data_IF_516459131811
#
_entry.id   IF_516459131811
#
_cell.length_a   1.000
_cell.length_b   1.000
_cell.length_c   1.000
_cell.angle_alpha   90.00
_cell.angle_beta   90.00
_cell.angle_gamma   90.00
#
_symmetry.space_group_name_H-M   'P 1'
#
loop_
_entity.id
_entity.type
_entity.pdbx_description
1 polymer ?
#
# COMPACT_ATOMS: atom_id res chain seq x y z
N UNK A 1 -36.97 55.58 -1.11
CA UNK A 1 -35.58 54.87 -0.27
C UNK A 1 -36.36 54.09 0.51
N UNK A 2 -36.45 52.47 0.88
CA UNK A 2 -36.17 52.16 1.73
C UNK A 2 -35.37 51.10 1.53
N UNK A 3 -34.09 51.56 2.26
CA UNK A 3 -32.70 50.37 2.04
C UNK A 3 -32.82 48.92 2.42
N UNK A 4 -32.38 48.06 1.84
CA UNK A 4 -32.42 46.73 2.14
C UNK A 4 -31.33 45.96 0.85
N UNK A 5 -30.25 46.62 1.22
CA UNK A 5 -29.25 45.67 0.56
C UNK A 5 -29.00 44.50 1.97
N UNK A 6 -29.76 43.28 1.67
CA UNK A 6 -29.48 42.01 2.46
C UNK A 6 -27.71 41.73 2.21
N UNK A 7 -26.85 41.84 3.19
CA UNK A 7 -25.91 41.37 3.20
C UNK A 7 -25.99 39.54 3.18
N UNK A 8 -26.16 38.73 1.94
CA UNK A 8 -26.50 37.95 2.12
C UNK A 8 -25.71 36.91 2.79
N UNK A 9 -26.04 36.02 3.92
CA UNK A 9 -25.78 35.20 4.90
C UNK A 9 -25.24 34.77 4.26
N UNK A 10 -23.99 34.12 4.23
CA UNK A 10 -23.16 32.82 3.46
C UNK A 10 -24.55 31.71 3.53
N UNK A 11 -24.31 30.91 2.67
CA UNK A 11 -25.89 29.83 2.54
C UNK A 11 -24.88 29.14 3.77
N UNK A 12 -25.77 28.25 4.52
CA UNK A 12 -25.75 27.35 5.58
C UNK A 12 -24.28 25.89 4.78
N UNK A 13 -23.73 25.27 5.87
CA UNK A 13 -22.73 24.51 5.85
C UNK A 13 -23.41 23.54 4.16
N UNK A 14 -24.47 22.68 4.68
CA UNK A 14 -25.23 21.66 3.83
C UNK A 14 -25.70 22.16 2.43
N UNK A 15 -26.45 23.31 2.11
CA UNK A 15 -26.72 24.60 1.39
C UNK A 15 -25.69 24.29 0.57
N UNK A 16 -24.30 24.94 0.77
CA UNK A 16 -22.64 25.41 0.09
C UNK A 16 -22.25 23.94 -0.44
N UNK A 17 -22.06 22.75 0.14
CA UNK A 17 -22.09 21.94 -0.03
C UNK A 17 -22.75 20.92 -1.23
N UNK A 18 -24.15 21.50 -1.16
CA UNK A 18 -25.11 21.02 -2.08
C UNK A 18 -24.70 21.56 -3.36
N UNK A 19 -24.42 22.76 -2.93
CA UNK A 19 -24.58 23.67 -4.59
C UNK A 19 -23.06 23.13 -5.31
N UNK A 20 -22.57 23.22 -4.62
CA UNK A 20 -21.09 23.12 -5.07
C UNK A 20 -20.69 21.48 -6.04
N UNK A 21 -21.75 20.52 -5.28
CA UNK A 21 -21.93 19.16 -5.93
C UNK A 21 -22.59 19.49 -6.98
N UNK A 22 -23.81 19.99 -6.91
CA UNK A 22 -24.62 19.69 -7.85
C UNK A 22 -24.91 20.87 -9.05
N UNK A 23 -23.76 22.02 -8.94
CA UNK A 23 -23.55 23.28 -9.52
C UNK A 23 -22.71 23.72 -9.80
N UNK A 24 -21.29 23.38 -9.89
CA UNK A 24 -20.31 23.62 -9.64
C UNK A 24 -19.68 24.88 -10.71
N UNK A 25 -20.14 25.46 -11.73
CA UNK A 25 -19.63 26.26 -12.35
C UNK A 25 -20.99 27.36 -12.14
N UNK A 26 -21.99 27.73 -11.92
CA UNK A 26 -22.56 28.42 -11.25
C UNK A 26 -22.37 29.13 -10.20
N UNK A 27 -21.51 27.97 -8.92
CA UNK A 27 -21.31 28.07 -7.57
C UNK A 27 -20.08 28.52 -7.36
N UNK A 28 -18.70 28.42 -7.97
CA UNK A 28 -17.91 28.96 -8.27
C UNK A 28 -17.99 30.42 -8.71
N UNK A 29 -18.71 31.04 -9.13
CA UNK A 29 -19.21 32.84 -8.96
C UNK A 29 -19.57 33.03 -8.08
N UNK A 30 -20.35 32.46 -7.14
CA UNK A 30 -20.74 32.88 -6.11
C UNK A 30 -19.96 32.73 -5.14
N UNK A 31 -18.77 31.57 -5.16
CA UNK A 31 -17.99 31.17 -3.81
C UNK A 31 -16.93 32.76 -4.22
N UNK A 32 -16.50 33.26 -5.30
CA UNK A 32 -15.96 34.45 -5.89
C UNK A 32 -16.29 36.01 -4.85
N UNK A 33 -17.38 36.04 -5.40
CA UNK A 33 -18.04 37.08 -4.75
C UNK A 33 -18.11 37.50 -3.62
N UNK A 34 -18.57 36.36 -2.70
CA UNK A 34 -18.51 36.14 -1.15
C UNK A 34 -17.66 36.40 -0.44
N UNK A 35 -17.68 37.33 0.42
CA UNK A 35 -17.27 38.14 1.51
C UNK A 35 -16.58 37.11 2.58
N UNK A 36 -15.53 36.48 2.67
CA UNK A 36 -14.82 35.68 3.35
C UNK A 36 -13.65 35.65 4.03
N UNK A 37 -13.40 35.33 5.12
CA UNK A 37 -11.65 34.95 5.56
C UNK A 37 -11.11 33.47 5.67
N UNK A 38 -9.80 32.98 5.11
CA UNK A 38 -9.75 31.61 5.51
C UNK A 38 -10.18 31.12 6.88
N UNK A 39 -9.88 32.07 7.51
CA UNK A 39 -10.36 31.38 9.52
C UNK A 39 -11.97 31.64 9.49
N UNK A 40 -12.76 31.52 8.79
CA UNK A 40 -14.56 31.47 8.66
C UNK A 40 -14.40 30.52 7.88
N UNK A 41 -13.89 30.40 6.50
CA UNK A 41 -14.18 29.11 5.81
C UNK A 41 -13.22 27.59 6.83
N UNK A 42 -12.64 27.79 6.84
CA UNK A 42 -11.64 27.11 8.10
C UNK A 42 -11.87 26.25 9.19
N UNK A 43 -12.87 27.44 9.91
CA UNK A 43 -13.35 27.05 11.15
C UNK A 43 -14.93 26.46 10.82
N UNK A 44 -15.70 27.35 9.85
CA UNK A 44 -17.08 26.96 9.72
C UNK A 44 -17.17 25.64 8.72
N UNK A 45 -16.75 25.35 7.73
CA UNK A 45 -16.78 23.90 6.95
C UNK A 45 -15.72 23.13 7.01
N UNK A 46 -14.54 23.89 6.57
CA UNK A 46 -13.21 22.46 6.47
C UNK A 46 -13.30 21.64 7.33
N UNK A 47 -13.03 22.20 8.61
CA UNK A 47 -13.11 21.25 9.89
C UNK A 47 -14.17 20.52 10.06
N UNK A 48 -15.59 21.12 9.76
CA UNK A 48 -16.54 20.26 10.15
C UNK A 48 -16.56 18.98 9.21
N UNK A 49 -16.67 19.62 7.44
CA UNK A 49 -16.62 18.56 6.83
C UNK A 49 -15.73 17.32 7.02
N UNK A 50 -14.09 17.58 7.06
CA UNK A 50 -13.06 16.83 7.06
C UNK A 50 -13.05 16.09 7.96
N UNK A 51 -13.80 15.74 9.10
CA UNK A 51 -14.23 15.01 10.31
C UNK A 51 -14.62 13.94 9.58
N UNK A 52 -15.75 14.11 8.69
CA UNK A 52 -16.82 12.77 7.98
C UNK A 52 -15.82 11.93 7.83
N UNK A 53 -14.62 11.51 7.17
CA UNK A 53 -13.89 10.72 6.49
C UNK A 53 -13.22 9.73 7.58
N UNK A 54 -12.57 10.50 8.55
CA UNK A 54 -11.76 10.04 9.87
C UNK A 54 -12.79 9.34 10.98
N UNK A 55 -13.81 9.60 11.18
CA UNK A 55 -14.86 9.33 11.88
C UNK A 55 -16.01 8.22 10.87
N UNK A 56 -16.11 8.59 10.04
CA UNK A 56 -16.79 7.06 8.91
C UNK A 56 -15.74 5.88 9.05
N UNK A 57 -14.33 5.99 8.99
CA UNK A 57 -13.43 5.20 9.08
C UNK A 57 -13.53 4.36 10.68
N UNK A 58 -13.65 5.34 11.66
CA UNK A 58 -13.11 4.94 12.95
C UNK A 58 -14.60 4.32 13.40
N UNK A 59 -15.55 4.36 13.16
CA UNK A 59 -17.11 3.50 13.63
C UNK A 59 -17.49 2.98 12.66
N UNK A 60 -16.79 2.65 11.37
CA UNK A 60 -16.82 1.28 10.52
C UNK A 60 -16.01 0.29 10.50
N UNK A 61 -14.80 0.61 11.29
CA UNK A 61 -13.70 -0.20 11.39
C UNK A 61 -13.69 -0.68 13.38
N UNK A 62 -14.28 -0.11 13.68
CA UNK A 62 -15.04 -0.47 15.56
C UNK A 62 -16.13 -1.64 14.76
N UNK A 63 -17.16 -1.54 14.41
CA UNK A 63 -18.22 -1.79 14.35
C UNK A 63 -18.02 -3.10 13.08
N UNK A 64 -17.63 -3.21 11.87
CA UNK A 64 -17.68 -4.08 11.12
C UNK A 64 -15.95 -4.68 11.03
N UNK A 65 -15.48 -3.94 11.82
CA UNK A 65 -13.88 -4.42 11.46
C UNK A 65 -12.91 -4.41 9.86
N UNK A 66 -11.96 -4.34 9.66
CA UNK A 66 -11.28 -4.35 8.62
C UNK A 66 -11.53 -5.91 8.29
N UNK A 67 -11.81 -6.65 7.10
CA UNK A 67 -11.40 -7.55 6.27
C UNK A 67 -11.30 -7.78 5.10
N UNK A 68 -10.58 -9.16 5.05
CA UNK A 68 -10.05 -9.96 3.41
C UNK A 68 -9.84 -11.00 3.63
N UNK A 69 -10.69 -11.58 2.53
CA UNK A 69 -11.03 -13.66 2.03
C UNK A 69 -11.45 -14.07 3.71
N UNK A 70 -12.46 -12.93 4.03
CA UNK A 70 -13.04 -14.32 4.87
C UNK A 70 -12.29 -13.67 6.87
N UNK A 71 -11.06 -13.05 6.63
CA UNK A 71 -10.79 -13.09 8.09
C UNK A 71 -11.04 -11.55 8.12
N UNK A 72 -11.84 -11.19 9.62
CA UNK A 72 -11.62 -9.75 10.00
C UNK A 72 -11.18 -9.25 11.15
N UNK A 73 -10.46 -8.76 11.32
CA UNK A 73 -9.59 -7.58 12.61
C UNK A 73 -10.39 -6.53 12.86
N UNK A 74 -10.21 -6.27 13.91
CA UNK A 74 -10.79 -5.16 14.68
C UNK A 74 -9.65 -4.30 15.66
N UNK A 75 -8.93 -3.09 15.12
CA UNK A 75 -8.17 -1.67 15.77
C UNK A 75 -8.23 -2.03 17.41
N UNK A 76 -7.44 -1.95 18.07
CA UNK A 76 -7.97 -1.40 19.52
C UNK A 76 -8.68 0.09 19.11
N UNK A 77 -9.55 0.53 20.04
CA UNK A 77 -10.37 1.35 20.30
C UNK A 77 -9.12 2.81 20.46
N UNK A 78 -8.21 2.44 21.08
CA UNK A 78 -7.60 3.54 21.61
C UNK A 78 -6.32 4.07 20.08
N UNK A 79 -5.87 2.76 19.88
CA UNK A 79 -5.05 3.19 18.54
C UNK A 79 -5.93 3.92 17.16
N UNK A 80 -7.27 3.57 16.90
CA UNK A 80 -7.98 3.77 15.78
C UNK A 80 -8.70 5.29 16.60
N UNK A 81 -8.92 5.47 17.26
CA UNK A 81 -8.61 6.74 18.11
C UNK A 81 -7.63 7.56 17.40
N UNK A 82 -6.28 7.48 18.30
CA UNK A 82 -4.97 8.27 17.74
C UNK A 82 -5.13 8.23 16.07
N UNK A 83 -5.37 7.37 15.24
CA UNK A 83 -5.34 7.26 13.62
C UNK A 83 -6.44 7.62 13.09
N UNK A 84 -7.29 8.07 13.80
CA UNK A 84 -8.57 8.94 13.38
C UNK A 84 -8.45 10.61 13.34
N UNK A 85 -7.68 10.51 14.79
CA UNK A 85 -6.92 12.42 14.80
C UNK A 85 -6.16 12.46 14.30
N UNK A 86 -5.07 11.62 14.07
CA UNK A 86 -3.58 11.64 12.92
C UNK A 86 -4.61 12.29 11.53
N UNK A 87 -5.24 10.83 10.97
CA UNK A 87 -5.98 11.61 9.89
C UNK A 87 -6.65 12.94 9.54
N UNK A 88 -7.11 13.75 10.42
CA UNK A 88 -8.50 14.57 10.69
C UNK A 88 -7.20 15.72 10.79
N UNK A 89 -6.26 15.78 11.29
CA UNK A 89 -5.15 16.56 11.41
C UNK A 89 -4.45 16.55 9.97
N UNK A 90 -4.15 15.44 9.77
CA UNK A 90 -3.45 15.44 7.89
C UNK A 90 -4.04 16.26 7.40
N UNK A 91 -5.65 15.97 7.01
CA UNK A 91 -6.41 16.04 5.85
C UNK A 91 -6.80 18.10 5.98
N UNK A 92 -6.49 18.84 7.69
CA UNK A 92 -6.70 19.92 7.69
C UNK A 92 -5.05 20.92 7.27
N UNK A 93 -4.26 20.15 7.38
CA UNK A 93 -3.07 20.66 6.97
C UNK A 93 -2.66 20.30 5.51
N UNK A 94 -3.13 19.46 5.24
CA UNK A 94 -3.35 19.08 3.44
C UNK A 94 -3.96 20.11 2.78
N UNK A 95 -5.34 20.35 3.26
CA UNK A 95 -6.15 21.96 2.87
C UNK A 95 -4.91 23.07 2.74
N UNK A 96 -4.41 23.50 3.99
CA UNK A 96 -3.42 24.66 3.70
C UNK A 96 -2.48 24.64 2.92
N UNK A 97 -1.86 23.20 2.68
CA UNK A 97 -0.43 23.21 1.82
C UNK A 97 -1.66 23.05 0.50
N UNK A 98 -2.13 22.80 -0.02
CA UNK A 98 -3.14 22.58 -0.99
C UNK A 98 -3.24 23.89 -1.58
N UNK A 99 -3.58 25.09 -0.59
CA UNK A 99 -3.84 26.36 -0.98
C UNK A 99 -2.72 27.12 -0.85
N UNK A 100 -1.97 26.80 -0.51
CA UNK A 100 -0.12 27.17 -0.64
C UNK A 100 0.61 26.90 -2.18
N UNK A 101 0.17 25.48 -2.65
CA UNK A 101 0.99 25.28 -3.99
C UNK A 101 -0.09 26.07 -5.04
N UNK A 102 -1.50 25.82 -4.96
CA UNK A 102 -2.43 26.37 -5.29
C UNK A 102 -2.11 28.25 -6.23
N UNK A 103 -1.45 29.00 -4.71
CA UNK A 103 -1.28 30.42 -4.74
C UNK A 103 -0.13 30.48 -5.25
N UNK A 104 0.91 29.52 -5.07
CA UNK A 104 2.25 29.28 -5.44
C UNK A 104 2.56 29.26 -6.68
N UNK A 105 1.97 28.22 -7.55
CA UNK A 105 1.69 27.63 -8.99
C UNK A 105 0.94 28.78 -10.03
N UNK A 106 0.42 30.08 -9.47
CA UNK A 106 -0.90 30.74 -10.53
C UNK A 106 -0.35 31.62 -11.02
N UNK A 107 1.05 31.85 -11.30
CA UNK A 107 1.80 32.74 -12.44
C UNK A 107 2.55 32.05 -13.54
N UNK A 108 2.66 30.82 -13.28
CA UNK A 108 3.51 30.21 -13.86
C UNK A 108 2.63 29.35 -14.96
N UNK A 109 1.19 29.60 -14.30
CA UNK A 109 0.14 29.53 -15.34
C UNK A 109 -0.36 31.00 -16.22
N UNK A 110 -0.44 32.31 -15.78
CA UNK A 110 -0.73 33.08 -16.29
C UNK A 110 -1.49 33.84 -15.31
N UNK A 111 -1.89 32.92 -14.51
CA UNK A 111 -3.29 33.96 -13.17
C UNK A 111 -2.49 34.39 -11.98
N UNK A 112 -3.43 35.16 -11.09
CA UNK A 112 -2.88 36.40 -10.67
C UNK A 112 -2.77 35.12 -8.83
N UNK A 113 -2.30 35.76 -7.89
CA UNK A 113 -1.78 35.34 -6.72
C UNK A 113 -2.91 35.98 -5.83
N UNK A 114 -3.26 35.05 -5.06
CA UNK A 114 -4.60 35.62 -4.08
C UNK A 114 -4.87 34.55 -2.76
N UNK A 115 -4.17 34.51 -1.79
CA UNK A 115 -4.12 33.54 -0.83
C UNK A 115 -5.67 33.22 -0.52
N UNK A 116 -6.74 33.87 -0.69
CA UNK A 116 -8.11 33.65 0.26
C UNK A 116 -8.41 33.48 -1.22
N UNK A 117 -8.67 33.43 -2.59
CA UNK A 117 -9.10 32.81 -3.62
C UNK A 117 -8.60 31.26 -3.72
N UNK A 118 -6.99 31.01 -3.37
CA UNK A 118 -6.49 29.78 -3.21
C UNK A 118 -7.24 28.63 -2.24
N UNK A 119 -7.09 29.50 -1.15
CA UNK A 119 -8.27 28.46 0.24
C UNK A 119 -9.36 28.51 -0.19
N UNK A 120 -9.87 28.76 -0.85
CA UNK A 120 -11.70 28.91 -1.31
C UNK A 120 -11.32 27.89 -2.35
N UNK A 121 -10.23 27.46 -3.07
CA UNK A 121 -10.31 26.59 -4.25
C UNK A 121 -9.98 25.38 -3.72
N UNK A 122 -9.43 25.55 -2.50
CA UNK A 122 -8.73 23.82 -1.76
C UNK A 122 -9.39 23.85 -1.19
N UNK A 123 -10.55 24.47 -0.11
CA UNK A 123 -12.10 24.16 0.74
C UNK A 123 -12.81 23.26 -0.13
N UNK A 124 -13.38 24.54 -1.47
CA UNK A 124 -14.72 24.18 -1.88
C UNK A 124 -14.82 22.58 -2.60
N UNK A 125 -13.35 22.84 -3.25
CA UNK A 125 -13.23 21.47 -4.22
C UNK A 125 -12.55 19.82 -3.39
N UNK A 126 -12.28 19.93 -1.87
CA UNK A 126 -12.36 19.03 -1.03
C UNK A 126 -13.67 18.21 -0.48
N UNK A 127 -14.70 19.03 -1.35
CA UNK A 127 -15.92 18.93 -0.52
C UNK A 127 -16.34 17.39 -0.95
N UNK A 128 -16.02 16.99 -2.48
CA UNK A 128 -16.67 15.65 -2.23
C UNK A 128 -16.03 14.79 -2.33
N UNK A 129 -14.55 14.51 -1.95
CA UNK A 129 -13.64 13.66 -1.33
C UNK A 129 -14.07 13.85 0.11
N UNK A 130 -14.62 14.84 1.01
CA UNK A 130 -15.17 14.77 2.57
C UNK A 130 -16.11 13.78 2.74
N UNK A 131 -17.16 14.02 1.46
CA UNK A 131 -18.58 13.56 1.78
C UNK A 131 -18.59 12.30 1.09
N UNK A 132 -18.03 11.85 -0.02
CA UNK A 132 -17.32 11.00 -0.02
C UNK A 132 -16.83 9.59 0.89
N UNK A 133 -16.33 10.07 1.65
CA UNK A 133 -15.84 9.29 2.62
C UNK A 133 -16.52 8.30 4.07
N UNK A 134 -18.01 9.27 3.92
CA UNK A 134 -19.73 8.63 4.86
C UNK A 134 -19.15 7.59 4.26
N UNK A 135 -18.74 6.87 2.81
CA UNK A 135 -19.09 5.26 2.14
C UNK A 135 -18.10 4.45 3.06
N UNK A 136 -16.92 5.17 3.62
CA UNK A 136 -15.84 4.36 4.78
C UNK A 136 -16.49 3.89 6.29
N UNK A 137 -17.75 4.43 6.48
CA UNK A 137 -18.57 3.31 7.33
C UNK A 137 -19.40 2.05 6.94
N UNK A 138 -19.16 1.57 6.10
CA UNK A 138 -19.73 0.46 5.63
C UNK A 138 -18.83 -0.25 4.71
N UNK A 139 -18.24 -1.79 4.87
CA UNK A 139 -16.88 -1.83 4.27
C UNK A 139 -17.51 -2.50 2.72
N UNK A 140 -18.88 -2.88 2.53
CA UNK A 140 -19.29 -3.18 1.34
C UNK A 140 -19.79 -1.70 0.37
N UNK A 141 -19.66 -0.70 1.33
CA UNK A 141 -19.91 0.67 0.25
C UNK A 141 -18.85 1.63 0.15
N UNK A 142 -17.39 1.14 0.49
CA UNK A 142 -16.22 1.73 0.34
C UNK A 142 -15.96 2.11 -1.00
N UNK A 143 -16.23 1.46 -1.91
CA UNK A 143 -15.79 1.80 -3.46
C UNK A 143 -16.65 3.00 -3.94
N UNK A 144 -17.84 3.45 -3.11
CA UNK A 144 -18.54 4.50 -3.30
C UNK A 144 -17.08 5.68 -3.31
N UNK A 145 -16.59 5.40 -2.30
CA UNK A 145 -15.51 6.49 -2.33
C UNK A 145 -14.92 7.05 -3.62
N UNK A 146 -14.75 6.57 -4.57
CA UNK A 146 -14.13 6.86 -5.58
C UNK A 146 -15.42 7.98 -6.37
N UNK A 147 -16.61 8.29 -5.76
CA UNK A 147 -17.35 9.60 -6.14
C UNK A 147 -16.96 10.97 -5.38
N UNK A 148 -15.84 10.75 -4.64
CA UNK A 148 -14.75 11.69 -3.91
C UNK A 148 -13.75 12.20 -5.05
N UNK A 149 -13.51 11.51 -6.06
CA UNK A 149 -12.71 12.20 -6.99
C UNK A 149 -13.51 12.96 -8.10
N UNK A 150 -14.49 13.69 -7.81
CA UNK A 150 -15.15 14.37 -8.52
C UNK A 150 -14.60 16.08 -8.02
N UNK A 151 -13.54 15.74 -6.90
CA UNK A 151 -12.90 16.91 -6.23
C UNK A 151 -12.00 17.25 -7.39
N UNK A 152 -11.93 16.77 -7.81
CA UNK A 152 -10.20 17.22 -9.20
C UNK A 152 -11.82 17.86 -10.26
N UNK A 153 -12.75 17.37 -10.73
CA UNK A 153 -13.60 18.39 -11.53
C UNK A 153 -13.92 19.72 -11.20
N UNK A 154 -13.75 19.73 -9.76
CA UNK A 154 -14.05 20.61 -8.62
C UNK A 154 -12.62 21.63 -8.50
N UNK A 155 -11.76 21.18 -9.16
CA UNK A 155 -11.05 21.86 -8.29
C UNK A 155 -10.04 22.59 -9.60
N UNK A 156 -10.20 21.56 -11.08
CA UNK A 156 -10.09 22.16 -12.68
C UNK A 156 -11.10 22.90 -13.29
N UNK A 157 -12.63 23.18 -12.12
CA UNK A 157 -13.19 24.35 -12.58
C UNK A 157 -12.94 25.73 -11.71
N UNK A 158 -12.51 25.30 -10.59
CA UNK A 158 -12.33 26.61 -9.45
C UNK A 158 -11.09 27.53 -9.90
N UNK A 159 -10.30 26.77 -10.24
CA UNK A 159 -8.97 27.23 -11.09
C UNK A 159 -8.47 28.32 -11.79
N UNK A 160 -9.31 28.27 -12.81
CA UNK A 160 -9.34 29.22 -13.87
C UNK A 160 -10.59 30.55 -13.25
N UNK A 161 -11.16 29.94 -12.55
CA UNK A 161 -12.15 31.01 -12.05
C UNK A 161 -11.65 31.99 -11.48
N UNK A 162 -11.15 31.83 -9.82
CA UNK A 162 -10.40 32.33 -8.82
C UNK A 162 -9.37 32.69 -8.95
N UNK A 163 -8.12 32.01 -9.76
CA UNK A 163 -7.23 32.53 -10.01
C UNK A 163 -6.72 32.83 -11.49
N UNK A 164 -7.87 33.41 -12.00
CA UNK A 164 -7.88 34.11 -13.21
C UNK A 164 -6.98 33.54 -14.01
N UNK A 165 -6.67 32.09 -14.12
CA UNK A 165 -5.85 31.15 -15.36
C UNK A 165 -6.89 31.43 -16.94
N UNK A 166 -6.18 31.47 -17.99
CA UNK A 166 -6.52 31.08 -19.49
C UNK A 166 -7.08 29.78 -19.63
N UNK A 167 -8.61 29.30 -19.62
CA UNK A 167 -9.43 27.85 -19.63
C UNK A 167 -8.49 26.92 -20.11
N UNK A 168 -7.84 27.21 -21.10
CA UNK A 168 -6.57 26.48 -21.89
C UNK A 168 -5.45 25.64 -20.99
N UNK A 169 -5.04 26.29 -20.10
CA UNK A 169 -4.24 26.18 -19.05
C UNK A 169 -5.00 25.65 -17.76
N UNK A 170 -6.18 25.51 -17.21
CA UNK A 170 -6.76 24.69 -17.00
C UNK A 170 -6.42 23.60 -16.15
N UNK A 171 -6.22 22.37 -16.94
CA UNK A 171 -6.25 21.10 -16.83
C UNK A 171 -4.39 20.86 -16.35
N UNK A 172 -3.24 21.47 -17.48
CA UNK A 172 -2.16 21.49 -17.42
C UNK A 172 -1.92 22.05 -15.58
N UNK A 173 -2.61 23.03 -15.27
CA UNK A 173 -2.45 23.79 -13.80
C UNK A 173 -2.60 22.78 -12.95
N UNK A 174 -4.14 22.14 -12.95
CA UNK A 174 -4.77 20.94 -11.95
C UNK A 174 -3.66 19.89 -11.76
N UNK A 175 -3.61 19.18 -13.03
CA UNK A 175 -2.64 18.14 -13.24
C UNK A 175 -1.26 18.48 -12.22
N UNK A 176 -0.61 19.47 -12.62
CA UNK A 176 0.67 19.89 -11.85
C UNK A 176 0.32 20.09 -10.09
N UNK A 177 -0.95 20.87 -10.09
CA UNK A 177 -0.74 20.97 -8.41
C UNK A 177 -1.47 19.73 -7.90
N UNK A 178 -1.90 18.94 -8.42
CA UNK A 178 -2.00 17.41 -7.68
C UNK A 178 -0.37 16.76 -7.59
N UNK A 179 0.18 16.43 -8.62
CA UNK A 179 1.50 16.26 -8.89
C UNK A 179 2.21 16.83 -7.55
N UNK A 180 2.45 18.01 -7.78
CA UNK A 180 2.91 18.78 -6.37
C UNK A 180 2.50 18.42 -5.07
N UNK A 181 1.28 18.05 -4.64
CA UNK A 181 0.53 17.88 -3.60
C UNK A 181 1.15 16.32 -3.46
N UNK A 182 1.03 15.35 -4.25
CA UNK A 182 1.06 14.02 -3.90
C UNK A 182 2.58 14.23 -3.21
N UNK A 183 3.52 15.09 -4.05
CA UNK A 183 5.30 14.62 -3.84
C UNK A 183 5.37 15.30 -2.45
N UNK A 184 4.58 16.58 -2.07
CA UNK A 184 4.75 16.43 -0.73
C UNK A 184 4.26 15.91 0.56
N UNK A 185 3.05 15.30 -0.50
CA UNK A 185 2.92 13.83 0.84
C UNK A 185 3.70 12.75 0.89
N UNK A 186 3.85 12.34 -0.06
CA UNK A 186 5.20 11.11 -0.14
C UNK A 186 6.31 12.03 0.76
N UNK A 187 6.70 13.01 0.39
CA UNK A 187 7.88 13.81 1.42
C UNK A 187 7.91 13.68 2.62
N UNK A 188 6.46 14.07 2.67
CA UNK A 188 6.37 14.15 4.62
C UNK A 188 6.09 12.63 4.98
N UNK A 189 5.46 11.84 4.38
CA UNK A 189 5.28 10.27 4.79
C UNK A 189 6.73 10.09 5.21
N UNK A 190 7.54 10.12 4.15
CA UNK A 190 9.17 9.41 3.94
C UNK A 190 9.98 9.90 5.78
N UNK A 191 9.64 11.62 5.71
CA UNK A 191 10.17 12.13 6.79
C UNK A 191 9.66 12.13 8.00
N UNK A 192 8.26 11.37 8.11
CA UNK A 192 7.67 10.90 9.29
C UNK A 192 8.49 9.52 9.38
N UNK A 193 8.45 8.92 8.69
CA UNK A 193 8.96 7.42 8.88
C UNK A 193 10.06 7.43 10.34
N UNK A 194 11.02 7.76 10.52
CA UNK A 194 11.95 8.13 11.51
C UNK A 194 11.27 7.93 12.94
N UNK A 195 9.79 8.98 12.93
CA UNK A 195 9.38 9.28 14.25
C UNK A 195 8.01 9.09 14.31
N UNK A 196 7.82 7.76 13.70
CA UNK A 196 6.59 6.97 13.82
C UNK A 196 6.72 5.82 14.67
N UNK A 197 7.73 5.86 15.52
CA UNK A 197 8.47 4.82 16.23
C UNK A 197 8.32 3.44 15.34
N UNK A 198 8.46 2.69 14.50
CA UNK A 198 8.76 2.06 13.87
C UNK A 198 9.59 1.49 13.10
N UNK A 199 10.12 0.44 13.80
CA UNK A 199 11.81 0.38 13.09
C UNK A 199 11.78 -0.74 11.78
N UNK A 200 11.91 0.15 10.64
CA UNK A 200 12.53 -0.49 9.52
C UNK A 200 10.44 -0.54 9.00
N UNK A 201 9.77 -0.03 8.91
CA UNK A 201 8.13 0.15 8.16
C UNK A 201 7.45 -1.16 7.99
N UNK A 202 7.62 -1.74 9.44
CA UNK A 202 6.55 -2.89 9.80
C UNK A 202 6.08 -2.71 11.38
N UNK A 203 4.83 -2.34 11.32
CA UNK A 203 3.91 -2.36 12.62
C UNK A 203 4.47 -3.49 13.11
N UNK A 204 5.51 -2.72 14.75
CA UNK A 204 5.68 -4.20 15.59
C UNK A 204 4.39 -5.11 15.92
N UNK A 205 4.82 -6.54 16.51
CA UNK A 205 3.66 -6.98 17.47
C UNK A 205 3.01 -6.37 18.31
N UNK A 206 3.69 -5.33 18.83
CA UNK A 206 3.13 -4.61 19.76
C UNK A 206 2.11 -3.72 20.14
N UNK A 207 2.31 -2.86 18.67
CA UNK A 207 0.74 -2.33 18.50
C UNK A 207 -0.35 -2.89 17.72
N UNK A 208 -0.22 -4.22 17.62
CA UNK A 208 -1.17 -4.88 17.04
C UNK A 208 -2.30 -5.62 17.81
N UNK A 209 -2.83 -4.97 19.13
CA UNK A 209 -4.19 -5.45 19.14
C UNK A 209 -5.33 -5.78 18.63
N UNK A 210 -6.06 -6.25 19.12
CA UNK A 210 -7.36 -6.36 18.75
C UNK A 210 -7.84 -8.06 18.54
N UNK A 211 -9.63 -8.00 18.28
CA UNK A 211 -9.64 -9.58 18.21
C UNK A 211 -10.08 -9.93 17.00
N UNK A 212 -8.78 -11.06 16.50
CA UNK A 212 -9.08 -11.18 14.96
C UNK A 212 -10.26 -12.46 15.07
N UNK A 213 -10.88 -13.05 14.17
CA UNK A 213 -12.30 -13.97 14.58
C UNK A 213 -11.99 -14.71 13.25
N UNK A 214 -11.52 -16.00 13.48
CA UNK A 214 -11.41 -17.05 11.88
C UNK A 214 -12.41 -18.02 11.58
N UNK A 215 -13.06 -17.98 10.60
CA UNK A 215 -13.85 -19.08 10.49
C UNK A 215 -13.51 -20.38 10.40
N UNK A 216 -14.34 -21.00 11.03
CA UNK A 216 -14.31 -22.49 11.38
C UNK A 216 -13.25 -23.12 12.93
N UNK A 217 -12.63 -21.51 13.36
CA UNK A 217 -11.49 -22.21 14.71
C UNK A 217 -11.86 -21.03 15.72
N UNK A 218 -12.85 -20.22 15.56
CA UNK A 218 -13.29 -19.15 16.52
C UNK A 218 -12.86 -17.96 17.00
N UNK A 219 -12.98 -17.50 18.22
CA UNK A 219 -12.61 -16.45 18.94
C UNK A 219 -10.69 -16.73 19.24
N UNK A 220 -9.78 -16.25 18.74
CA UNK A 220 -8.43 -16.00 19.48
C UNK A 220 -8.12 -14.91 20.45
N UNK A 221 -8.24 -15.46 21.82
CA UNK A 221 -7.64 -14.17 23.00
C UNK A 221 -6.27 -13.73 23.23
N UNK A 222 -6.12 -12.51 22.91
CA UNK A 222 -4.70 -12.32 22.99
C UNK A 222 -3.92 -11.88 24.07
N UNK A 223 -4.66 -12.14 25.33
CA UNK A 223 -3.54 -12.55 26.59
C UNK A 223 -2.67 -13.78 26.73
N UNK A 224 -2.71 -14.80 25.59
CA UNK A 224 -1.79 -15.87 25.38
C UNK A 224 -0.64 -15.25 24.64
N UNK A 225 -0.15 -13.70 24.34
CA UNK A 225 0.66 -13.37 23.79
C UNK A 225 2.05 -13.56 24.83
N UNK A 226 1.76 -13.45 25.92
CA UNK A 226 2.70 -13.87 27.06
C UNK A 226 3.92 -14.80 27.02
N UNK A 227 3.36 -15.91 26.54
CA UNK A 227 4.20 -16.97 26.45
C UNK A 227 4.95 -17.10 24.91
N UNK A 228 4.57 -16.53 23.70
CA UNK A 228 4.64 -16.00 22.71
C UNK A 228 5.42 -14.82 22.78
N UNK A 229 5.53 -13.99 23.71
CA UNK A 229 6.65 -13.22 24.17
C UNK A 229 8.37 -13.78 24.75
N UNK A 230 7.82 -14.66 25.53
CA UNK A 230 8.90 -15.23 26.06
C UNK A 230 9.74 -16.42 24.44
N UNK A 231 8.89 -16.92 23.67
CA UNK A 231 9.34 -17.45 22.25
C UNK A 231 9.88 -16.30 21.77
N UNK A 232 9.97 -15.45 21.68
CA UNK A 232 10.31 -14.11 20.75
C UNK A 232 11.33 -13.37 21.43
N UNK A 233 11.55 -13.53 23.01
CA UNK A 233 12.87 -13.46 23.66
C UNK A 233 14.36 -14.79 23.42
N UNK A 234 13.56 -16.19 22.89
CA UNK A 234 14.05 -16.95 23.15
C UNK A 234 14.45 -16.85 21.42
N UNK A 235 13.83 -16.46 20.37
CA UNK A 235 13.91 -16.34 18.78
C UNK A 235 15.20 -15.25 18.96
N UNK A 236 14.77 -13.85 19.60
CA UNK A 236 16.20 -12.95 19.70
C UNK A 236 17.78 -13.22 20.43
N UNK A 237 17.61 -14.17 21.21
CA UNK A 237 18.50 -14.92 21.65
C UNK A 237 19.75 -15.43 20.98
N UNK A 238 18.59 -16.79 19.61
CA UNK A 238 19.07 -16.85 18.84
C UNK A 238 19.65 -16.27 17.73
N UNK A 239 18.64 -14.99 17.55
CA UNK A 239 18.96 -14.29 15.88
C UNK A 239 20.71 -13.19 16.75
N UNK A 240 20.90 -12.79 18.07
CA UNK A 240 22.17 -12.36 18.39
C UNK A 240 23.19 -13.37 18.43
N UNK A 241 22.71 -14.83 18.79
CA UNK A 241 24.13 -15.72 18.38
C UNK A 241 24.38 -16.34 17.11
N UNK A 242 22.88 -16.17 16.31
CA UNK A 242 23.83 -15.75 14.82
C UNK A 242 24.15 -15.13 14.19
N UNK A 243 23.90 -13.66 14.75
CA UNK A 243 24.95 -12.50 14.40
C UNK A 243 26.14 -12.55 14.91
N UNK A 244 26.46 -13.06 16.13
CA UNK A 244 28.01 -12.78 16.92
C UNK A 244 28.26 -14.46 16.07
N UNK A 245 27.79 -15.49 15.66
CA UNK A 245 28.58 -16.20 14.28
C UNK A 245 28.81 -16.10 13.04
N UNK A 246 28.31 -14.92 13.08
CA UNK A 246 28.25 -14.82 11.13
C UNK A 246 27.53 -15.12 10.40
N UNK A 247 26.41 -16.33 10.89
CA UNK A 247 25.70 -16.72 10.33
C UNK A 247 24.32 -15.24 9.78
N UNK A 248 24.43 -14.12 9.93
CA UNK A 248 23.66 -13.29 9.91
C UNK A 248 24.02 -12.03 8.22
N UNK A 249 24.76 -12.50 7.83
CA UNK A 249 25.31 -11.72 6.88
C UNK A 249 24.60 -12.52 5.35
N UNK A 250 23.90 -11.39 5.10
CA UNK A 250 23.22 -11.88 3.60
C UNK A 250 24.49 -12.28 2.43
N UNK A 251 24.26 -13.49 1.90
CA UNK A 251 25.15 -13.75 0.76
C UNK A 251 25.13 -12.47 -0.46
N UNK A 252 26.59 -12.76 -0.53
CA UNK A 252 26.48 -11.37 -1.62
C UNK A 252 26.17 -11.66 -2.79
N UNK A 253 25.45 -10.78 -3.59
CA UNK A 253 24.26 -11.26 -4.84
C UNK A 253 24.94 -12.02 -6.11
N UNK A 254 26.55 -11.70 -6.38
CA UNK A 254 27.28 -12.09 -7.61
C UNK A 254 27.41 -13.58 -7.11
N UNK A 255 27.73 -14.21 -5.88
CA UNK A 255 27.91 -15.54 -5.07
C UNK A 255 26.50 -16.49 -5.79
N UNK A 256 25.08 -15.52 -5.58
CA UNK A 256 24.04 -16.17 -6.16
C UNK A 256 23.50 -16.28 -7.47
N UNK A 257 23.81 -15.31 -7.83
CA UNK A 257 24.00 -15.23 -9.32
C UNK A 257 25.09 -16.53 -10.36
N UNK A 258 26.33 -16.46 -9.31
CA UNK A 258 27.32 -17.94 -10.00
C UNK A 258 26.70 -19.09 -9.97
N UNK A 259 25.98 -19.22 -9.06
CA UNK A 259 24.86 -20.66 -9.39
C UNK A 259 24.12 -20.94 -10.09
N UNK A 260 23.65 -19.76 -11.06
CA UNK A 260 22.61 -19.62 -12.08
C UNK A 260 23.08 -20.46 -13.29
N UNK A 261 22.92 -21.62 -13.80
CA UNK A 261 23.94 -22.25 -14.93
C UNK A 261 23.65 -21.55 -16.27
N UNK A 262 24.32 -21.72 -17.56
CA UNK A 262 24.56 -21.18 -18.56
C UNK A 262 22.98 -21.65 -19.52
N UNK A 263 22.83 -23.56 -18.61
CA UNK A 263 21.66 -23.83 -19.64
C UNK A 263 21.02 -24.72 -19.41
N UNK A 264 19.61 -25.39 -19.58
CA UNK A 264 19.00 -25.78 -18.64
C UNK A 264 18.42 -26.73 -19.55
N UNK A 265 18.54 -28.18 -19.63
CA UNK A 265 18.40 -28.46 -20.98
C UNK A 265 18.36 -28.24 -22.23
N UNK A 266 16.73 -28.17 -22.53
CA UNK A 266 16.90 -27.05 -24.23
C UNK A 266 17.37 -25.63 -23.95
N UNK A 267 17.25 -24.99 -22.98
CA UNK A 267 16.88 -23.46 -22.36
C UNK A 267 18.35 -22.97 -22.26
N UNK A 268 18.43 -21.81 -22.82
CA UNK A 268 19.61 -20.94 -23.34
C UNK A 268 19.67 -20.04 -22.01
N UNK A 269 19.96 -19.33 -21.09
CA UNK A 269 20.16 -17.59 -20.69
C UNK A 269 20.38 -17.14 -21.53
N UNK A 270 19.10 -16.08 -21.32
CA UNK A 270 19.36 -14.70 -22.20
C UNK A 270 19.35 -13.55 -21.32
N UNK A 271 19.60 -13.73 -19.85
CA UNK A 271 19.48 -12.71 -19.48
C UNK A 271 19.36 -13.14 -17.98
N UNK A 272 20.83 -12.50 -16.58
CA UNK A 272 21.10 -12.53 -15.91
C UNK A 272 21.58 -11.16 -14.54
N UNK A 273 20.78 -11.38 -13.60
CA UNK A 273 20.65 -10.18 -12.93
C UNK A 273 20.64 -10.29 -11.26
N UNK A 274 21.25 -9.87 -10.27
CA UNK A 274 21.44 -10.06 -9.39
C UNK A 274 21.15 -8.33 -8.20
N UNK A 275 21.02 -8.55 -7.10
CA UNK A 275 20.37 -7.32 -6.44
C UNK A 275 20.72 -7.82 -4.55
N UNK A 276 21.13 -6.81 -3.72
CA UNK A 276 21.67 -7.09 -2.47
C UNK A 276 20.26 -5.80 -1.57
N UNK A 277 20.22 -6.03 -0.83
CA UNK A 277 19.55 -5.08 0.46
C UNK A 277 19.91 -5.53 1.87
N UNK A 278 19.21 -5.01 2.63
CA UNK A 278 19.58 -4.99 4.08
C UNK A 278 18.63 -6.27 4.69
N UNK A 279 17.94 -6.60 4.25
CA UNK A 279 16.59 -8.04 4.50
C UNK A 279 17.54 -9.14 3.68
N UNK A 280 18.15 -9.21 2.90
CA UNK A 280 18.69 -10.40 1.72
C UNK A 280 19.39 -10.21 0.58
N UNK A 281 18.86 -11.37 -0.30
CA UNK A 281 20.02 -10.73 -1.31
C UNK A 281 18.96 -11.81 -2.26
N UNK A 282 19.25 -11.49 -3.86
CA UNK A 282 18.34 -12.03 -4.67
C UNK A 282 19.41 -12.27 -5.86
N UNK A 283 19.36 -13.09 -6.99
CA UNK A 283 19.69 -13.48 -8.15
C UNK A 283 18.50 -14.53 -9.09
N UNK A 284 18.38 -13.44 -10.72
CA UNK A 284 17.32 -14.23 -11.49
C UNK A 284 17.80 -14.77 -12.47
N UNK A 285 17.75 -15.48 -13.12
CA UNK A 285 18.01 -15.73 -14.80
C UNK A 285 17.03 -16.24 -15.65
N UNK A 286 16.69 -15.43 -16.71
CA UNK A 286 15.51 -15.72 -18.12
C UNK A 286 16.37 -16.78 -18.91
N UNK A 287 15.57 -17.87 -19.14
CA UNK A 287 16.41 -19.05 -20.21
C UNK A 287 15.24 -19.17 -20.96
N UNK A 288 15.37 -19.24 -22.63
CA UNK A 288 15.03 -19.33 -23.84
C UNK A 288 14.86 -20.84 -24.49
N UNK A 289 13.91 -21.33 -25.39
CA UNK A 289 14.21 -22.42 -25.83
C UNK A 289 12.62 -22.15 -27.32
N UNK A 290 12.81 -21.02 -27.84
CA UNK A 290 11.83 -21.03 -28.93
C UNK A 290 11.10 -20.19 -28.41
N UNK A 291 9.81 -20.16 -28.61
CA UNK A 291 8.31 -19.96 -27.56
C UNK A 291 8.31 -19.87 -26.47
N UNK A 292 9.15 -20.74 -25.83
CA UNK A 292 9.47 -21.43 -24.06
C UNK A 292 10.54 -20.80 -23.39
N UNK A 293 9.67 -20.37 -22.29
CA UNK A 293 10.55 -19.53 -21.59
C UNK A 293 10.89 -20.31 -19.57
N UNK A 294 11.89 -19.74 -19.60
CA UNK A 294 12.09 -20.06 -17.92
C UNK A 294 12.55 -18.79 -16.79
N UNK A 295 11.65 -18.38 -16.06
CA UNK A 295 12.62 -17.71 -14.96
C UNK A 295 13.09 -18.52 -14.00
N UNK A 296 14.93 -18.34 -13.37
CA UNK A 296 14.93 -18.96 -12.33
C UNK A 296 15.68 -18.10 -11.04
N UNK A 297 15.06 -18.25 -10.33
CA UNK A 297 15.29 -17.66 -9.54
C UNK A 297 15.81 -18.13 -7.73
N UNK A 298 16.94 -17.30 -7.10
CA UNK A 298 17.25 -17.69 -6.04
C UNK A 298 17.18 -16.36 -4.66
N UNK A 299 16.26 -16.68 -3.93
CA UNK A 299 16.11 -15.86 -2.65
C UNK A 299 17.33 -16.01 -1.52
N UNK A 300 17.97 -15.38 -1.46
CA UNK A 300 18.68 -15.63 0.37
C UNK A 300 17.83 -14.62 1.18
N UNK A 301 16.42 -15.56 2.03
CA UNK A 301 16.21 -14.83 2.90
C UNK A 301 16.45 -14.98 3.89
N UNK A 302 17.63 -14.72 4.90
CA UNK A 302 18.50 -14.83 5.56
C UNK A 302 17.41 -14.74 7.25
N UNK A 303 16.73 -13.21 7.23
CA UNK A 303 15.66 -12.77 7.95
C UNK A 303 14.50 -13.32 8.27
N UNK A 304 13.84 -14.09 7.24
CA UNK A 304 12.71 -14.70 7.17
C UNK A 304 12.54 -15.63 6.72
N UNK A 305 14.10 -16.68 6.59
CA UNK A 305 13.98 -18.28 6.57
C UNK A 305 12.87 -18.68 7.77
N UNK A 306 13.56 -17.91 9.12
CA UNK A 306 13.03 -18.46 10.28
C UNK A 306 12.05 -18.69 10.45
N UNK A 307 10.73 -18.46 9.64
CA UNK A 307 9.32 -18.94 8.76
C UNK A 307 9.05 -19.75 8.60
N UNK A 308 9.78 -19.55 7.14
CA UNK A 308 10.08 -21.66 6.17
C UNK A 308 10.27 -22.63 7.15
N UNK A 309 11.05 -22.41 8.23
CA UNK A 309 10.75 -23.52 9.15
C UNK A 309 10.04 -23.84 9.80
N UNK A 310 9.16 -22.59 10.25
CA UNK A 310 7.69 -23.03 10.84
C UNK A 310 7.19 -23.25 10.12
N UNK A 311 6.51 -23.01 9.12
CA UNK A 311 5.77 -23.92 7.87
C UNK A 311 6.50 -24.95 7.66
N UNK A 312 7.63 -25.49 8.07
CA UNK A 312 7.92 -26.91 7.65
C UNK A 312 7.33 -27.54 8.76
N UNK A 313 7.89 -27.41 9.90
CA UNK A 313 7.81 -27.80 10.91
C UNK A 313 6.10 -27.97 11.18
N UNK A 314 5.10 -27.35 10.87
CA UNK A 314 4.07 -27.02 10.76
C UNK A 314 3.17 -28.17 9.56
N UNK A 315 3.93 -28.40 8.99
CA UNK A 315 3.66 -29.79 8.09
C UNK A 315 2.68 -28.95 7.20
N UNK A 316 2.66 -27.94 6.49
CA UNK A 316 1.39 -26.85 6.03
C UNK A 316 1.50 -27.89 4.13
N UNK A 317 0.42 -28.23 3.93
CA UNK A 317 -0.86 -28.42 2.78
C UNK A 317 -1.55 -28.21 2.46
N UNK A 318 -1.36 -27.75 1.13
CA UNK A 318 -2.51 -27.64 0.51
C UNK A 318 -2.86 -28.03 -0.71
N UNK A 319 -4.04 -28.39 -1.68
CA UNK A 319 -4.57 -28.92 -2.85
C UNK A 319 -5.28 -28.34 -2.94
N UNK A 320 -5.11 -27.46 -3.90
CA UNK A 320 -6.22 -26.77 -5.20
C UNK A 320 -6.36 -27.51 -6.48
N UNK A 321 -7.80 -27.86 -7.58
CA UNK A 321 -7.48 -28.19 -8.34
C UNK A 321 -8.43 -27.81 -9.25
N UNK A 322 -8.41 -27.16 -10.66
CA UNK A 322 -9.25 -26.63 -11.68
C UNK A 322 -9.91 -27.59 -12.73
N UNK A 323 -10.19 -27.10 -13.91
CA UNK A 323 -10.64 -27.90 -15.09
C UNK A 323 -8.73 -28.24 -16.03
N UNK A 324 -8.48 -26.95 -15.64
CA UNK A 324 -6.99 -27.16 -16.64
C UNK A 324 -5.90 -27.78 -16.08
N UNK A 325 -5.77 -27.05 -14.57
CA UNK A 325 -4.82 -27.41 -13.81
C UNK A 325 -4.93 -27.52 -12.31
N UNK A 326 -3.80 -27.66 -11.71
CA UNK A 326 -3.68 -27.91 -10.10
C UNK A 326 -2.68 -26.58 -9.19
N UNK A 327 -2.80 -26.93 -8.02
CA UNK A 327 -1.56 -25.50 -7.26
C UNK A 327 -1.68 -26.46 -5.79
N UNK A 328 -0.52 -26.81 -5.62
CA UNK A 328 -0.44 -27.92 -4.29
C UNK A 328 0.94 -27.29 -3.54
N UNK A 329 1.01 -27.24 -2.52
CA UNK A 329 2.28 -26.99 -1.17
C UNK A 329 2.12 -27.84 -0.01
N UNK A 330 3.26 -28.46 -0.26
CA UNK A 330 3.31 -29.64 1.07
C UNK A 330 4.96 -29.40 1.05
N UNK A 331 4.75 -30.15 2.80
CA UNK A 331 5.80 -29.87 3.54
C UNK A 331 6.46 -31.77 2.84
N UNK A 332 7.91 -31.66 2.20
CA UNK A 332 8.68 -32.93 1.60
C UNK A 332 10.00 -32.80 2.50
N UNK A 333 10.43 -33.70 3.01
CA UNK A 333 11.80 -33.95 3.68
C UNK A 333 12.19 -32.22 4.89
N UNK A 334 11.71 -31.76 5.04
CA UNK A 334 11.23 -31.04 5.76
C UNK A 334 11.39 -29.53 5.08
N UNK A 335 11.43 -29.83 4.18
CA UNK A 335 10.57 -28.76 2.62
C UNK A 335 9.57 -28.47 2.36
N UNK A 336 9.56 -26.98 2.45
CA UNK A 336 8.25 -26.47 1.88
C UNK A 336 8.42 -26.94 0.32
N UNK A 337 7.68 -27.51 -0.68
CA UNK A 337 7.44 -27.40 -1.98
C UNK A 337 6.50 -26.76 -2.72
N UNK A 338 6.27 -26.23 -3.28
CA UNK A 338 4.95 -25.46 -4.07
C UNK A 338 4.98 -25.88 -5.28
N UNK A 339 3.57 -26.28 -6.31
CA UNK A 339 3.59 -26.75 -7.43
C UNK A 339 2.28 -26.65 -8.15
N UNK A 340 2.66 -25.56 -8.86
CA UNK A 340 1.41 -25.31 -9.92
C UNK A 340 1.53 -25.10 -11.39
N UNK A 341 0.12 -25.98 -12.06
CA UNK A 341 0.41 -26.03 -13.42
C UNK A 341 -0.99 -25.88 -13.75
N UNK A 342 -0.42 -25.15 -14.87
CA UNK A 342 -1.80 -25.20 -16.39
C UNK A 342 -1.93 -25.76 -17.67
N UNK A 343 -2.61 -26.82 -17.65
CA UNK A 343 -2.04 -27.11 -19.38
C UNK A 343 -1.97 -26.37 -20.39
N UNK A 344 -3.18 -25.62 -20.10
CA UNK A 344 -4.16 -25.17 -21.44
C UNK A 344 -3.21 -23.70 -21.85
N UNK A 345 -2.89 -23.04 -20.75
CA UNK A 345 -1.36 -21.85 -20.68
C UNK A 345 0.03 -22.59 -20.95
N UNK A 346 -0.18 -23.65 -20.43
CA UNK A 346 1.29 -24.26 -20.23
C UNK A 346 2.17 -23.45 -19.60
N UNK A 347 1.86 -22.54 -18.65
CA UNK A 347 2.56 -21.99 -17.49
C UNK A 347 2.51 -22.68 -16.44
N UNK A 348 3.30 -22.55 -15.79
CA UNK A 348 3.45 -23.11 -14.13
C UNK A 348 4.55 -22.67 -13.36
N UNK A 349 4.67 -23.28 -12.37
CA UNK A 349 5.95 -22.89 -11.32
C UNK A 349 6.27 -23.94 -10.15
N UNK A 350 7.28 -24.34 -9.85
CA UNK A 350 7.98 -25.29 -9.26
C UNK A 350 8.88 -24.36 -8.03
N UNK A 351 8.63 -24.40 -7.03
CA UNK A 351 9.39 -23.96 -5.80
C UNK A 351 9.58 -24.93 -4.60
N UNK A 352 10.88 -24.56 -4.06
CA UNK A 352 11.09 -24.97 -3.00
C UNK A 352 12.11 -24.34 -1.36
N UNK A 353 12.08 -24.84 -0.98
CA UNK A 353 12.72 -23.63 0.34
C UNK A 353 14.31 -24.53 0.94
N UNK A 354 15.19 -24.50 1.14
CA UNK A 354 16.19 -25.18 1.70
C UNK A 354 17.00 -24.73 2.40
N UNK A 355 17.41 -25.49 3.52
CA UNK A 355 18.33 -24.93 4.52
C UNK A 355 17.71 -24.13 6.06
N UNK A 356 16.66 -23.99 5.50
CA UNK A 356 16.05 -22.55 5.88
C UNK A 356 16.11 -21.47 6.10
N UNK A 357 16.83 -21.35 4.49
CA UNK A 357 17.73 -19.74 4.40
C UNK A 357 17.36 -19.28 2.76
N UNK A 358 16.67 -20.18 2.03
CA UNK A 358 16.74 -19.80 0.34
C UNK A 358 15.22 -20.33 0.10
N UNK A 359 14.65 -19.38 -0.94
CA UNK A 359 13.77 -20.00 -1.56
C UNK A 359 14.13 -20.19 -3.37
N UNK A 360 14.26 -21.12 -3.49
CA UNK A 360 14.68 -21.78 -4.85
C UNK A 360 13.33 -22.09 -6.04
N UNK A 361 13.54 -21.15 -6.98
CA UNK A 361 12.06 -21.49 -7.52
C UNK A 361 12.23 -21.22 -8.96
N UNK A 362 11.43 -21.78 -10.19
CA UNK A 362 11.47 -21.70 -11.02
C UNK A 362 9.72 -21.54 -12.03
N UNK A 363 9.77 -20.91 -12.55
CA UNK A 363 8.07 -20.38 -13.01
C UNK A 363 8.50 -20.14 -14.75
N UNK A 364 7.49 -20.32 -15.59
CA UNK A 364 6.90 -20.06 -16.89
C UNK A 364 6.62 -21.08 -17.66
N UNK A 365 6.54 -20.51 -19.27
CA UNK A 365 6.19 -21.39 -20.49
C UNK A 365 6.73 -22.52 -20.87
N UNK A 366 6.37 -23.78 -20.52
CA UNK A 366 7.31 -24.93 -21.09
C UNK A 366 6.49 -26.21 -21.50
N UNK A 367 7.24 -27.19 -21.89
CA UNK A 367 6.74 -28.25 -22.40
C UNK A 367 5.47 -29.09 -21.33
N UNK A 368 5.91 -29.04 -20.02
CA UNK A 368 5.52 -29.79 -18.75
C UNK A 368 5.92 -29.09 -17.48
N UNK A 369 5.55 -29.37 -16.29
CA UNK A 369 6.42 -28.96 -15.02
C UNK A 369 7.62 -29.73 -14.68
N UNK A 370 7.89 -31.04 -15.43
CA UNK A 370 9.17 -31.21 -15.11
C UNK A 370 9.94 -30.84 -15.37
N UNK A 371 10.27 -29.66 -16.68
CA UNK A 371 11.21 -28.77 -17.29
C UNK A 371 11.44 -27.64 -16.05
N UNK A 372 10.43 -27.22 -15.49
CA UNK A 372 10.45 -26.68 -14.18
C UNK A 372 11.24 -26.93 -13.03
N UNK A 373 10.87 -28.03 -12.72
CA UNK A 373 11.47 -29.31 -11.54
C UNK A 373 13.31 -29.66 -12.04
N UNK A 374 13.28 -29.45 -13.43
CA UNK A 374 14.83 -29.73 -13.58
C UNK A 374 15.40 -28.97 -13.56
N UNK A 375 14.71 -27.12 -13.97
CA UNK A 375 15.56 -25.77 -13.95
C UNK A 375 16.14 -26.11 -12.26
N UNK A 376 14.81 -26.14 -11.39
CA UNK A 376 15.40 -26.27 -10.06
C UNK A 376 16.94 -27.14 -9.73
N UNK A 377 16.44 -28.41 -9.83
CA UNK A 377 17.35 -29.17 -9.67
C UNK A 377 18.82 -29.22 -10.41
N UNK A 378 18.70 -28.18 -11.75
CA UNK A 378 20.03 -27.69 -12.28
C UNK A 378 20.90 -26.81 -11.38
N UNK A 379 20.10 -26.74 -10.33
CA UNK A 379 20.91 -25.45 -9.43
C UNK A 379 22.25 -26.35 -8.91
N UNK A 380 22.83 -26.33 -8.30
CA UNK A 380 23.95 -27.01 -6.95
C UNK A 380 23.51 -26.50 -5.41
N UNK A 381 22.45 -27.14 -5.41
CA UNK A 381 21.58 -27.34 -3.94
C UNK A 381 22.29 -27.57 -3.33
N UNK A 382 23.29 -28.75 -3.18
CA UNK A 382 24.54 -29.07 -1.71
C UNK A 382 25.58 -27.71 -1.79
N UNK A 383 25.87 -27.29 -2.44
CA UNK A 383 26.61 -25.79 -2.78
C UNK A 383 25.76 -24.67 -1.56
N UNK A 384 24.52 -24.40 -2.36
CA UNK A 384 23.49 -23.81 -1.29
C UNK A 384 23.48 -23.87 -0.02
N UNK A 385 23.19 -25.31 0.27
CA UNK A 385 22.90 -25.92 1.33
C UNK A 385 24.47 -25.65 2.53
N UNK A 386 25.76 -25.63 1.89
CA UNK A 386 26.89 -25.36 2.42
C UNK A 386 27.00 -23.97 2.86
N UNK A 387 26.17 -23.01 1.78
CA UNK A 387 26.75 -21.30 1.82
C UNK A 387 25.60 -21.31 3.28
N UNK A 388 24.38 -21.98 3.29
CA UNK A 388 23.61 -21.34 5.02
C UNK A 388 24.07 -22.25 6.04
N UNK A 389 25.27 -23.12 5.82
CA UNK A 389 25.50 -23.46 7.14
C UNK A 389 27.23 -21.89 7.56
N UNK A 390 27.41 -21.40 6.87
CA UNK A 390 28.23 -20.54 6.80
C UNK A 390 27.87 -19.41 7.96
#
# INVERSE_FOLDING_TARGET
MSDSNPVSTPPGIADRAKAIILRPRDEWSVIEAEPASIGSIYTGYAMILAAIPPLATLIGGQVFGHGLFGITWRPPLIGAIGMAIAHYVLSLIGLAVLAIIINFLAPSFGGQRDKLKAFKISAYSATAGWLAGIFSLIPGLTMLGLLGLYSLYLLYLGLPHLMKVPEQKALPYTIVTMVAGALLFILASLLAMPFSGLPGGHAGPDEVGGEITVPGIGKIDVDKMDDATKQMEQAAKRMEEATKNGRSAAIAPDVLQALLPEKIGRFTRTEIESSGMSAGAHASARYRAGDDEIELEVNDIAVAGAFAGIGAALNVQSNRQTASGYERTQTIDGRIVTEEWDKDSRHGKYATTLADRFMVEAEGTVADIGELKAAVNALDLDRLSALAAK
#
